data_IF_338242071927
#
_entry.id   IF_338242071927
#
_cell.length_a   1.000
_cell.length_b   1.000
_cell.length_c   1.000
_cell.angle_alpha   90.00
_cell.angle_beta   90.00
_cell.angle_gamma   90.00
#
_symmetry.space_group_name_H-M   'P 1'
#
loop_
_entity.id
_entity.type
_entity.pdbx_description
1 polymer ?
#
# COMPACT_ATOMS: atom_id res chain seq x y z
N UNK A 1 -14.74 26.89 -23.62
CA UNK A 1 -13.11 27.11 -23.18
C UNK A 1 -13.18 26.19 -21.59
N UNK A 2 -12.39 24.50 -21.35
CA UNK A 2 -12.86 24.14 -20.21
C UNK A 2 -11.69 25.06 -19.16
N UNK A 3 -12.09 25.06 -18.58
CA UNK A 3 -11.07 25.79 -17.01
C UNK A 3 -9.65 24.95 -17.04
N UNK A 4 -8.84 25.85 -16.35
CA UNK A 4 -7.70 25.50 -16.02
C UNK A 4 -7.05 25.37 -14.79
N UNK A 5 -6.48 24.26 -14.23
CA UNK A 5 -5.86 24.39 -13.02
C UNK A 5 -4.60 23.89 -12.87
N UNK A 6 -3.66 24.17 -12.65
CA UNK A 6 -2.61 24.62 -12.55
C UNK A 6 -1.64 23.76 -10.80
N UNK A 7 -0.52 22.86 -11.13
CA UNK A 7 -0.41 22.15 -9.73
C UNK A 7 1.20 21.56 -10.67
N UNK A 8 2.04 21.26 -9.44
CA UNK A 8 3.35 20.41 -9.46
C UNK A 8 3.31 19.14 -9.75
N UNK A 9 2.22 18.16 -8.85
CA UNK A 9 2.08 17.33 -9.18
C UNK A 9 0.58 16.54 -8.78
N UNK A 10 -0.30 15.86 -10.05
CA UNK A 10 -1.51 15.35 -9.84
C UNK A 10 -1.28 13.28 -9.54
N UNK A 11 -1.84 13.46 -8.37
CA UNK A 11 -2.07 11.95 -7.88
C UNK A 11 -3.64 11.61 -8.31
N UNK A 12 -3.39 10.51 -9.13
CA UNK A 12 -4.64 9.58 -9.42
C UNK A 12 -4.87 8.49 -8.50
N UNK A 13 -5.83 8.69 -7.91
CA UNK A 13 -6.03 7.08 -7.18
C UNK A 13 -6.08 7.86 -5.53
N UNK A 14 -7.18 7.90 -4.87
CA UNK A 14 -7.10 7.76 -3.33
C UNK A 14 -7.11 6.61 -2.38
N UNK A 15 -6.84 5.29 -2.92
CA UNK A 15 -6.15 4.44 -2.55
C UNK A 15 -5.07 4.40 -1.37
N UNK A 16 -4.36 3.61 -0.44
CA UNK A 16 -3.37 4.04 0.45
C UNK A 16 -1.62 4.00 0.10
N UNK A 17 -1.98 3.58 -1.26
CA UNK A 17 -0.62 4.56 -2.21
C UNK A 17 -0.48 5.68 -2.34
N UNK A 18 -1.88 6.60 -2.67
CA UNK A 18 -1.60 7.49 -3.37
C UNK A 18 -2.13 8.41 -1.98
N UNK A 19 -2.63 8.20 -0.88
CA UNK A 19 -2.32 8.87 0.28
C UNK A 19 -0.98 8.65 0.67
N UNK A 20 -0.34 7.53 0.57
CA UNK A 20 0.94 7.77 1.15
C UNK A 20 2.02 8.67 0.25
N UNK A 21 1.79 9.03 -0.83
CA UNK A 21 2.77 9.92 -2.21
C UNK A 21 2.22 10.86 -1.57
N UNK A 22 0.91 11.63 -1.48
CA UNK A 22 0.30 12.58 -1.61
C UNK A 22 0.86 13.26 -0.25
N UNK A 23 0.65 12.63 0.87
CA UNK A 23 1.22 13.04 2.17
C UNK A 23 2.49 13.11 2.39
N UNK A 24 3.43 12.44 1.39
CA UNK A 24 5.22 13.37 1.59
C UNK A 24 5.68 13.59 0.17
N UNK A 25 5.03 14.36 -0.55
CA UNK A 25 5.01 14.75 -1.69
C UNK A 25 4.87 16.45 -1.26
N UNK A 26 3.41 16.68 -1.16
CA UNK A 26 2.70 17.66 -1.03
C UNK A 26 3.62 18.28 0.57
N UNK A 27 4.90 17.90 1.30
CA UNK A 27 5.69 18.63 1.81
C UNK A 27 6.52 19.49 0.74
N UNK A 28 6.85 19.29 -0.34
CA UNK A 28 8.04 20.16 -1.23
C UNK A 28 6.63 20.60 -2.02
N UNK A 29 6.07 19.88 -2.90
CA UNK A 29 5.20 20.47 -4.16
C UNK A 29 3.77 20.51 -4.37
N UNK A 30 3.03 21.48 -4.78
CA UNK A 30 1.81 21.76 -4.74
C UNK A 30 1.31 20.76 -5.47
N UNK A 31 0.48 20.10 -4.72
CA UNK A 31 -0.58 18.75 -4.87
C UNK A 31 -1.63 18.71 -4.77
N UNK A 32 -2.07 17.76 -5.96
CA UNK A 32 -3.37 17.31 -6.05
C UNK A 32 -4.10 15.97 -6.35
N UNK A 33 -4.52 15.42 -5.52
CA UNK A 33 -4.90 14.13 -5.38
C UNK A 33 -6.51 14.20 -5.88
N UNK A 34 -6.98 13.04 -6.74
CA UNK A 34 -8.23 13.06 -7.18
C UNK A 34 -8.45 11.40 -7.10
N UNK A 35 -9.67 11.36 -6.86
CA UNK A 35 -10.47 9.94 -6.67
C UNK A 35 -12.12 10.15 -7.14
N UNK A 36 -12.01 8.91 -8.27
CA UNK A 36 -13.21 8.52 -8.69
C UNK A 36 -14.54 8.70 -7.88
N UNK A 37 -14.23 7.53 -6.66
CA UNK A 37 -15.49 7.10 -5.96
C UNK A 37 -15.40 8.16 -4.68
N UNK A 38 -16.73 8.18 -4.50
CA UNK A 38 -17.06 8.71 -3.39
C UNK A 38 -16.52 9.13 -2.14
N UNK A 39 -15.46 8.22 -1.50
CA UNK A 39 -14.91 8.09 -0.89
C UNK A 39 -13.41 7.47 -0.71
N UNK A 40 -12.50 7.86 -0.42
CA UNK A 40 -11.19 7.21 -0.09
C UNK A 40 -10.65 5.85 -0.05
N UNK A 41 -10.01 4.89 -0.41
CA UNK A 41 -9.51 4.05 -0.26
C UNK A 41 -10.99 2.67 -0.51
N UNK A 42 -12.06 3.14 -0.95
CA UNK A 42 -13.25 2.10 -1.56
C UNK A 42 -13.12 0.89 -1.97
N UNK A 43 -10.96 0.78 -2.92
CA UNK A 43 -11.50 -0.16 -3.50
C UNK A 43 -10.51 -1.52 -2.71
N UNK A 44 -9.02 -1.99 -3.32
CA UNK A 44 -8.33 -2.39 -2.83
C UNK A 44 -7.83 -2.69 -1.58
N UNK A 45 -7.88 -0.89 -1.21
CA UNK A 45 -6.93 -0.56 0.01
C UNK A 45 -8.14 -0.98 1.25
N UNK A 46 -9.41 -0.86 0.77
CA UNK A 46 -10.30 -1.53 2.12
C UNK A 46 -10.33 -2.65 2.43
N UNK A 47 -10.18 -3.58 1.17
CA UNK A 47 -10.84 -4.81 0.76
C UNK A 47 -9.15 -5.89 1.11
N UNK A 48 -8.73 -6.08 2.21
CA UNK A 48 -7.68 -6.58 2.43
C UNK A 48 -7.81 -6.73 4.39
N UNK A 49 -6.75 -7.97 4.42
CA UNK A 49 -6.84 -8.47 6.49
C UNK A 49 -6.03 -7.54 6.84
N UNK A 50 -5.27 -6.47 6.54
CA UNK A 50 -4.44 -5.16 7.68
C UNK A 50 -2.95 -6.00 8.04
N UNK A 51 -2.37 -7.03 6.76
CA UNK A 51 -1.40 -7.85 7.28
C UNK A 51 -0.25 -6.91 7.26
N UNK A 52 0.50 -6.95 8.11
CA UNK A 52 1.38 -6.07 7.93
C UNK A 52 3.04 -7.35 7.65
N UNK A 53 3.34 -7.58 6.44
CA UNK A 53 3.93 -8.51 6.04
C UNK A 53 5.51 -8.29 6.48
N UNK A 54 6.36 -9.59 6.80
CA UNK A 54 7.85 -9.78 6.82
C UNK A 54 8.48 -9.30 5.78
N UNK A 55 7.74 -10.01 4.36
CA UNK A 55 8.90 -9.80 3.01
C UNK A 55 8.54 -11.29 2.76
N UNK A 56 8.90 -11.97 3.88
CA UNK A 56 9.82 -13.77 3.81
C UNK A 56 9.77 -14.31 2.19
N UNK A 57 8.29 -14.00 1.44
CA UNK A 57 7.94 -14.85 0.08
C UNK A 57 8.48 -14.36 -0.84
N UNK A 58 8.82 -12.88 -0.85
CA UNK A 58 9.00 -11.94 -1.89
C UNK A 58 10.60 -12.79 -2.47
N UNK A 59 11.02 -12.71 -3.67
CA UNK A 59 12.03 -13.08 -4.51
C UNK A 59 13.48 -12.14 -3.57
N UNK A 60 14.43 -13.09 -3.45
CA UNK A 60 15.49 -12.57 -2.76
C UNK A 60 16.13 -10.99 -3.61
N UNK A 61 16.37 -9.97 -3.13
CA UNK A 61 17.44 -8.78 -3.46
C UNK A 61 16.49 -7.86 -4.62
N UNK A 62 14.61 -8.46 -4.27
CA UNK A 62 13.59 -7.52 -4.93
C UNK A 62 13.55 -6.11 -4.94
N UNK A 63 13.12 -5.64 -5.64
CA UNK A 63 12.56 -4.08 -4.46
C UNK A 63 11.43 -4.39 -4.08
N UNK A 64 10.44 -5.53 -4.20
CA UNK A 64 9.48 -5.58 -3.23
C UNK A 64 9.46 -6.13 -1.99
N UNK A 65 10.74 -7.16 -1.98
CA UNK A 65 11.59 -7.57 -0.81
C UNK A 65 12.03 -6.46 0.28
N UNK A 66 12.78 -5.47 -0.84
CA UNK A 66 13.68 -4.35 -0.06
C UNK A 66 12.54 -3.48 1.34
N UNK A 67 11.48 -2.95 -0.06
CA UNK A 67 10.05 -2.03 0.03
C UNK A 67 9.46 -3.00 1.14
N UNK A 68 9.22 -4.11 1.40
CA UNK A 68 8.51 -4.50 2.49
C UNK A 68 8.95 -4.95 3.79
N UNK A 69 10.14 -5.21 3.82
CA UNK A 69 11.01 -5.14 5.10
C UNK A 69 11.27 -3.62 5.25
N UNK A 70 11.40 -2.89 4.81
CA UNK A 70 11.42 -1.49 4.66
C UNK A 70 10.09 -0.94 5.63
N UNK A 71 9.08 -0.85 4.91
CA UNK A 71 7.73 -0.90 5.24
C UNK A 71 7.02 -1.38 6.28
N UNK A 72 7.54 -2.56 6.89
CA UNK A 72 7.09 -3.56 7.82
C UNK A 72 7.55 -2.27 9.21
N UNK A 73 9.04 -2.29 9.13
CA UNK A 73 9.94 -1.29 10.45
C UNK A 73 8.93 0.06 10.17
N UNK A 74 8.62 1.13 9.12
CA UNK A 74 8.38 2.52 8.78
C UNK A 74 6.78 2.50 9.13
N UNK A 75 5.96 1.25 9.14
CA UNK A 75 4.47 1.37 10.11
C UNK A 75 4.39 1.05 10.77
N UNK A 76 4.95 -0.02 11.62
CA UNK A 76 4.81 0.19 13.03
C UNK A 76 5.43 1.61 13.44
N UNK A 77 6.61 2.67 13.13
CA UNK A 77 7.31 3.72 13.74
C UNK A 77 5.69 4.35 13.53
N UNK A 78 4.97 4.52 12.47
CA UNK A 78 3.94 5.50 12.03
C UNK A 78 2.74 5.01 13.26
N UNK A 79 2.30 4.05 13.30
CA UNK A 79 1.58 3.46 13.93
C UNK A 79 1.53 3.88 15.26
N UNK A 80 2.81 3.97 15.78
CA UNK A 80 3.00 4.69 17.15
C UNK A 80 2.87 5.75 17.20
N UNK A 81 3.34 6.34 16.23
CA UNK A 81 3.33 7.94 16.35
C UNK A 81 2.21 8.70 16.30
N UNK A 82 0.96 7.82 15.44
CA UNK A 82 -0.45 8.57 14.81
C UNK A 82 -1.53 7.69 16.04
N UNK A 83 -1.06 6.89 16.96
CA UNK A 83 -1.88 6.18 17.78
C UNK A 83 -2.87 5.49 17.26
N UNK A 84 -2.61 4.69 16.25
CA UNK A 84 -2.95 3.86 15.17
C UNK A 84 -3.23 2.38 15.66
N UNK A 85 -4.29 1.75 15.76
CA UNK A 85 -4.68 0.82 16.28
C UNK A 85 -3.99 -0.63 15.43
N UNK A 86 -2.95 -1.02 16.00
CA UNK A 86 -1.90 -2.06 15.51
C UNK A 86 -1.67 -3.62 16.58
N UNK A 87 -1.38 -4.16 16.10
CA UNK A 87 -0.96 -5.08 16.76
C UNK A 87 0.42 -6.19 16.20
N UNK A 88 1.37 -6.28 17.02
CA UNK A 88 2.51 -7.14 16.13
C UNK A 88 2.17 -8.50 17.47
N UNK A 89 1.50 -9.44 16.45
CA UNK A 89 0.75 -10.74 16.91
C UNK A 89 1.48 -11.51 15.89
N UNK A 90 3.03 -11.54 15.49
CA UNK A 90 3.08 -12.29 14.33
C UNK A 90 2.69 -12.90 13.50
N UNK A 91 3.11 -14.08 12.74
CA UNK A 91 2.51 -14.65 11.81
C UNK A 91 3.16 -16.14 11.96
N UNK A 92 2.23 -17.46 12.10
CA UNK A 92 2.71 -18.85 12.05
C UNK A 92 2.65 -19.43 10.38
N UNK A 93 3.85 -19.79 10.61
CA UNK A 93 3.85 -21.11 9.30
C UNK A 93 3.83 -22.36 9.87
N UNK A 94 3.20 -23.20 9.60
CA UNK A 94 2.76 -24.74 10.24
C UNK A 94 3.30 -25.78 8.95
N UNK A 95 3.84 -26.59 9.18
CA UNK A 95 4.04 -28.07 8.48
C UNK A 95 3.50 -29.44 8.93
N UNK A 96 2.99 -30.00 7.94
CA UNK A 96 2.78 -31.15 7.97
C UNK A 96 4.05 -32.48 7.77
N UNK A 97 3.74 -33.47 8.52
CA UNK A 97 5.15 -34.33 8.33
C UNK A 97 5.72 -34.17 6.95
N UNK A 98 4.76 -34.15 5.93
CA UNK A 98 4.94 -34.36 4.59
C UNK A 98 5.74 -33.13 3.95
N UNK A 99 5.61 -32.26 4.78
CA UNK A 99 5.72 -30.67 4.21
C UNK A 99 7.03 -30.17 5.27
N UNK A 100 8.35 -31.50 5.69
CA UNK A 100 9.08 -30.51 6.79
C UNK A 100 10.24 -29.94 5.71
N UNK A 101 10.22 -30.76 4.79
CA UNK A 101 11.55 -29.72 3.26
C UNK A 101 11.21 -28.33 3.01
N UNK A 102 9.74 -28.26 2.91
CA UNK A 102 9.35 -26.74 2.59
C UNK A 102 9.52 -25.98 3.94
N UNK A 103 9.43 -26.00 5.27
CA UNK A 103 9.46 -25.41 6.39
C UNK A 103 11.13 -25.40 6.38
N UNK A 104 11.89 -26.16 6.30
CA UNK A 104 13.33 -26.60 6.55
C UNK A 104 13.80 -25.25 5.22
N UNK A 105 13.18 -25.23 4.07
CA UNK A 105 13.43 -24.28 2.92
C UNK A 105 12.88 -22.80 3.29
N UNK A 106 12.32 -22.51 4.21
CA UNK A 106 12.13 -21.03 4.55
C UNK A 106 12.75 -20.78 5.67
N UNK A 107 12.89 -21.66 6.71
CA UNK A 107 13.96 -20.99 7.89
C UNK A 107 15.17 -20.83 7.36
N UNK A 108 15.71 -21.05 6.12
CA UNK A 108 16.95 -21.30 5.27
C UNK A 108 16.55 -19.89 4.88
N UNK A 109 15.67 -19.36 4.68
CA UNK A 109 15.42 -18.05 3.93
C UNK A 109 15.31 -16.85 4.78
N UNK A 110 14.87 -17.74 5.84
CA UNK A 110 14.67 -16.33 6.69
C UNK A 110 16.03 -16.18 7.52
N UNK A 111 16.95 -16.83 7.63
CA UNK A 111 18.29 -16.73 8.11
C UNK A 111 19.04 -15.89 6.63
N UNK A 112 19.02 -16.24 5.73
CA UNK A 112 19.45 -15.33 4.42
C UNK A 112 18.92 -13.70 4.16
N UNK A 113 17.73 -13.87 5.18
CA UNK A 113 17.39 -12.12 4.83
C UNK A 113 17.09 -11.47 6.18
N UNK A 114 17.73 -12.39 7.33
CA UNK A 114 18.00 -11.22 8.59
C UNK A 114 16.44 -11.64 9.24
N UNK A 115 15.64 -12.01 8.46
CA UNK A 115 14.47 -12.21 9.26
C UNK A 115 14.24 -13.15 10.68
N UNK A 116 13.98 -12.20 11.97
CA UNK A 116 13.85 -13.26 12.66
C UNK A 116 12.47 -13.85 13.02
N UNK A 117 12.75 -15.15 13.32
CA UNK A 117 11.95 -16.43 13.65
C UNK A 117 11.61 -17.56 14.88
N UNK A 118 10.79 -17.80 15.03
CA UNK A 118 10.60 -18.78 16.46
C UNK A 118 10.30 -19.95 16.08
N UNK A 119 10.86 -21.36 16.14
CA UNK A 119 10.13 -22.41 15.80
C UNK A 119 9.78 -22.86 16.62
N UNK A 120 8.50 -23.58 16.44
CA UNK A 120 7.14 -23.85 16.80
C UNK A 120 7.34 -25.37 17.00
N UNK A 121 7.05 -26.46 18.39
CA UNK A 121 6.46 -27.26 18.03
C UNK A 121 5.19 -27.49 18.30
N UNK A 122 4.72 -28.95 18.34
CA UNK A 122 3.48 -29.27 18.46
C UNK A 122 2.81 -28.89 19.83
N UNK A 123 3.29 -29.19 20.95
CA UNK A 123 3.73 -28.76 21.65
C UNK A 123 2.73 -27.06 22.10
N UNK A 124 4.22 -26.33 21.64
CA UNK A 124 3.77 -24.53 21.81
C UNK A 124 2.36 -24.41 21.20
N UNK A 125 2.05 -25.12 20.15
CA UNK A 125 0.50 -24.61 19.44
C UNK A 125 -0.69 -26.10 19.73
N UNK A 126 -0.21 -26.44 21.03
CA UNK A 126 -1.23 -27.20 21.89
C UNK A 126 -2.88 -26.40 21.96
N UNK A 127 -2.60 -24.78 22.51
CA UNK A 127 -3.63 -24.21 22.73
C UNK A 127 -4.41 -23.68 21.46
N UNK A 128 -3.82 -24.01 20.25
CA UNK A 128 -4.63 -23.85 18.42
C UNK A 128 -5.34 -25.53 18.88
N UNK A 129 -6.13 -25.99 19.37
CA UNK A 129 -6.53 -27.44 18.95
C UNK A 129 -7.54 -27.65 17.48
N UNK A 130 -7.43 -26.61 16.89
CA UNK A 130 -7.84 -27.42 15.31
C UNK A 130 -6.58 -27.50 14.43
N UNK A 131 -5.53 -27.31 14.36
CA UNK A 131 -4.48 -27.51 14.09
C UNK A 131 -3.65 -28.73 13.94
N UNK A 132 -3.71 -29.73 13.33
CA UNK A 132 -2.73 -30.63 12.83
C UNK A 132 -1.54 -30.43 12.47
N UNK A 133 -0.24 -30.02 12.46
CA UNK A 133 0.90 -30.27 12.10
C UNK A 133 2.01 -30.59 12.97
N UNK A 134 3.06 -30.99 12.40
CA UNK A 134 4.56 -31.47 13.09
C UNK A 134 5.41 -30.31 13.30
N UNK A 135 5.57 -29.28 13.07
CA UNK A 135 6.22 -28.39 12.76
C UNK A 135 6.06 -27.10 12.60
N UNK A 136 6.34 -26.20 13.23
CA UNK A 136 6.53 -24.87 12.20
C UNK A 136 7.21 -23.27 13.11
N UNK A 137 7.12 -22.15 11.89
CA UNK A 137 7.72 -21.35 12.69
C UNK A 137 7.05 -20.26 13.00
N UNK A 138 7.52 -18.86 14.02
CA UNK A 138 6.62 -17.82 14.13
C UNK A 138 7.11 -16.28 13.53
N UNK A 139 6.78 -15.96 12.62
CA UNK A 139 7.78 -15.01 12.09
C UNK A 139 7.10 -13.68 12.83
N UNK A 140 7.71 -13.13 13.93
CA UNK A 140 7.85 -12.50 15.06
C UNK A 140 7.68 -10.71 14.70
N UNK A 141 8.10 -10.25 12.91
CA UNK A 141 7.61 -9.05 12.46
C UNK A 141 6.48 -8.51 11.90
N UNK A 142 5.78 -10.16 12.08
CA UNK A 142 4.42 -9.88 10.97
C UNK A 142 3.51 -9.56 12.03
N UNK A 143 2.32 -8.88 11.67
CA UNK A 143 1.14 -8.28 12.65
C UNK A 143 0.21 -7.73 11.90
N UNK A 144 -1.09 -6.91 12.59
CA UNK A 144 -1.80 -6.16 12.09
C UNK A 144 -2.18 -4.97 12.41
N UNK A 145 -2.61 -4.06 11.21
CA UNK A 145 -3.72 -2.53 11.08
C UNK A 145 -4.09 -2.35 10.97
N UNK A 146 -4.56 -1.36 11.92
CA UNK A 146 -6.50 -0.51 11.55
C UNK A 146 -6.26 0.06 9.55
N UNK A 147 -6.43 -0.44 8.48
CA UNK A 147 -6.13 0.18 7.68
C UNK A 147 -6.59 1.48 7.10
N UNK A 148 -7.93 1.55 8.42
CA UNK A 148 -8.85 2.69 8.00
C UNK A 148 -8.28 3.85 8.60
N UNK A 149 -7.85 3.63 10.05
CA UNK A 149 -7.03 4.59 10.53
C UNK A 149 -5.92 5.11 10.22
N UNK A 150 -5.25 4.27 9.38
CA UNK A 150 -3.76 4.61 8.87
C UNK A 150 -4.01 5.22 7.82
N UNK A 151 -4.81 4.63 6.64
CA UNK A 151 -5.11 5.64 5.56
C UNK A 151 -5.84 7.48 6.14
N UNK A 152 -6.57 7.19 7.16
CA UNK A 152 -7.06 8.74 7.45
C UNK A 152 -5.65 9.34 8.39
N UNK A 153 -4.45 8.54 8.61
CA UNK A 153 -3.38 9.33 8.70
C UNK A 153 -2.91 10.27 7.93
N UNK A 154 -2.36 9.39 7.04
CA UNK A 154 -1.91 9.60 5.55
C UNK A 154 -2.98 11.07 5.17
N UNK A 155 -4.14 10.59 4.68
CA UNK A 155 -5.08 11.90 4.45
C UNK A 155 -4.51 12.89 5.50
N UNK A 156 -4.86 12.88 6.63
CA UNK A 156 -4.64 13.88 7.59
C UNK A 156 -3.15 14.62 7.39
N UNK A 157 -2.13 13.94 7.01
CA UNK A 157 -0.84 14.65 6.60
C UNK A 157 -0.57 15.40 5.37
N UNK A 158 -1.50 14.61 4.41
CA UNK A 158 -1.32 15.49 3.08
C UNK A 158 -2.29 16.85 3.14
N UNK A 159 -3.17 16.38 4.02
CA UNK A 159 -4.02 17.88 3.93
C UNK A 159 -4.02 18.97 4.68
N UNK A 160 -2.50 18.98 5.82
CA UNK A 160 -1.72 19.61 6.55
C UNK A 160 -1.21 20.64 5.94
N UNK A 161 -0.35 19.60 4.96
CA UNK A 161 0.80 20.10 3.88
C UNK A 161 -0.22 20.44 2.66
N UNK A 162 -1.00 21.20 2.98
CA UNK A 162 -2.35 21.69 1.61
C UNK A 162 -2.15 20.52 0.70
N UNK A 163 -2.03 19.42 0.16
CA UNK A 163 -2.85 18.79 -0.91
C UNK A 163 -4.33 18.84 -0.77
N UNK A 164 -4.46 19.35 -1.82
CA UNK A 164 -5.44 19.65 -2.75
C UNK A 164 -6.36 17.80 -2.65
N UNK A 165 -7.68 17.58 -2.12
CA UNK A 165 -7.80 16.18 -2.00
C UNK A 165 -9.11 16.24 -2.30
N UNK A 166 -9.41 15.78 -3.87
CA UNK A 166 -10.98 15.64 -4.33
C UNK A 166 -11.70 14.34 -4.76
N UNK A 167 -12.48 14.03 -3.90
CA UNK A 167 -13.28 13.06 -4.63
C UNK A 167 -14.47 12.97 -5.46
N UNK A 168 -15.16 11.92 -6.01
CA UNK A 168 -16.05 11.81 -7.24
C UNK A 168 -15.22 12.75 -8.33
N UNK A 169 -13.84 12.87 -8.42
CA UNK A 169 -13.31 13.25 -9.56
C UNK A 169 -12.28 12.17 -10.54
N UNK A 170 -13.11 11.76 -11.42
CA UNK A 170 -12.10 11.59 -12.22
C UNK A 170 -11.20 11.56 -13.69
N UNK A 171 -10.08 11.00 -13.79
CA UNK A 171 -9.04 11.03 -14.78
C UNK A 171 -9.95 10.41 -16.06
N UNK A 172 -10.54 11.25 -17.04
CA UNK A 172 -10.63 10.58 -18.34
C UNK A 172 -9.51 10.54 -19.10
N UNK A 173 -8.38 11.02 -19.38
CA UNK A 173 -7.81 11.18 -20.67
C UNK A 173 -6.21 11.77 -20.27
N UNK A 174 -5.16 11.74 -20.50
CA UNK A 174 -3.86 12.63 -20.36
C UNK A 174 -3.27 12.52 -21.94
N UNK A 175 -2.64 14.14 -22.03
CA UNK A 175 -1.44 14.01 -23.05
C UNK A 175 -0.71 15.26 -22.33
N UNK A 176 0.58 14.16 -23.00
CA UNK A 176 1.77 14.56 -23.10
C UNK A 176 1.86 16.48 -23.71
N UNK A 177 2.62 16.79 -23.10
CA UNK A 177 3.14 17.99 -23.88
C UNK A 177 4.28 18.48 -23.53
N UNK A 178 5.08 19.42 -24.16
CA UNK A 178 6.43 19.77 -24.00
C UNK A 178 7.37 19.45 -23.12
N UNK A 179 7.07 20.15 -21.43
CA UNK A 179 7.28 19.94 -20.62
C UNK A 179 6.39 19.57 -19.31
N UNK A 180 4.88 19.66 -19.43
CA UNK A 180 3.80 19.00 -18.31
C UNK A 180 2.93 18.38 -19.22
N UNK A 181 1.87 17.40 -18.07
CA UNK A 181 0.72 16.56 -18.31
C UNK A 181 -0.53 17.39 -18.73
N UNK A 182 -1.27 17.24 -19.25
CA UNK A 182 -2.64 18.24 -19.52
C UNK A 182 -3.66 17.06 -19.16
N UNK A 183 -3.86 17.18 -18.03
CA UNK A 183 -4.83 16.35 -17.91
C UNK A 183 -6.81 16.34 -17.67
N UNK A 184 -7.20 15.97 -18.68
CA UNK A 184 -9.00 16.10 -18.54
C UNK A 184 -9.54 15.07 -17.17
N UNK A 185 -10.28 16.00 -16.53
CA UNK A 185 -10.94 15.56 -15.47
C UNK A 185 -12.54 15.68 -15.29
N UNK A 186 -13.33 14.90 -14.91
CA UNK A 186 -14.43 15.12 -14.94
C UNK A 186 -14.97 14.98 -13.28
N UNK A 187 -15.18 16.06 -12.77
CA UNK A 187 -16.07 16.33 -11.46
C UNK A 187 -17.96 16.42 -11.70
N UNK A 188 -18.55 15.58 -11.54
CA UNK A 188 -19.89 15.05 -11.11
C UNK A 188 -20.42 15.81 -12.21
N UNK A 189 -19.93 15.70 -13.81
CA UNK A 189 -20.45 15.76 -14.73
C UNK A 189 -20.02 16.86 -15.27
N UNK A 190 -19.00 17.65 -14.59
CA UNK A 190 -18.13 19.14 -15.44
C UNK A 190 -16.65 18.79 -15.69
N UNK A 191 -16.52 18.87 -16.54
CA UNK A 191 -15.31 18.63 -17.43
C UNK A 191 -14.36 19.77 -17.33
N UNK A 192 -13.25 19.96 -16.54
CA UNK A 192 -12.13 20.80 -16.45
C UNK A 192 -10.70 20.16 -16.85
N UNK A 193 -9.47 21.34 -16.94
CA UNK A 193 -7.67 20.18 -17.21
C UNK A 193 -6.90 20.77 -15.61
N UNK A 194 -6.51 19.84 -15.63
CA UNK A 194 -5.37 19.98 -14.59
C UNK A 194 -3.90 19.81 -15.54
N UNK A 195 -3.26 21.31 -15.71
CA UNK A 195 -2.10 21.13 -16.25
C UNK A 195 -1.03 20.97 -14.93
N UNK A 196 -0.03 19.52 -14.67
CA UNK A 196 1.01 19.22 -13.87
C UNK A 196 2.35 19.29 -14.17
N UNK A 197 3.32 19.02 -13.59
CA UNK A 197 4.68 18.97 -13.98
C UNK A 197 4.85 17.35 -13.80
N UNK A 198 4.19 17.16 -12.79
CA UNK A 198 4.22 15.38 -12.50
C UNK A 198 2.99 14.43 -12.60
N UNK A 199 2.83 13.64 -13.59
CA UNK A 199 0.95 12.81 -13.33
C UNK A 199 1.45 11.68 -12.83
N UNK A 200 0.96 10.86 -11.70
CA UNK A 200 1.14 9.88 -10.88
C UNK A 200 -0.03 9.06 -10.89
N UNK A 201 0.27 7.76 -11.43
CA UNK A 201 -1.18 6.85 -11.51
C UNK A 201 -0.78 5.93 -10.01
N UNK A 202 -2.17 6.30 -9.50
CA UNK A 202 -2.24 5.25 -8.25
C UNK A 202 -3.50 4.36 -7.92
N UNK A 203 -4.08 4.18 -8.89
CA UNK A 203 -5.34 3.62 -9.16
C UNK A 203 -5.46 2.29 -9.47
N UNK A 204 -4.33 1.59 -8.71
CA UNK A 204 -4.18 0.13 -8.37
C UNK A 204 -5.13 -0.69 -9.96
N UNK A 205 -5.93 -1.81 -10.06
CA UNK A 205 -6.43 -2.16 -11.38
C UNK A 205 -6.70 -1.34 -12.54
N UNK A 206 -7.15 -0.50 -11.98
CA UNK A 206 -7.52 0.13 -13.04
C UNK A 206 -6.67 0.94 -14.10
N UNK A 207 -5.19 0.75 -13.63
CA UNK A 207 -3.97 1.78 -14.22
C UNK A 207 -3.90 1.17 -15.56
N UNK A 208 -3.66 -0.09 -15.78
CA UNK A 208 -3.95 -0.62 -16.93
C UNK A 208 -4.74 -0.09 -18.26
N UNK A 209 -5.92 0.61 -17.75
CA UNK A 209 -6.41 1.35 -19.39
C UNK A 209 -6.38 2.59 -19.79
N UNK A 210 -5.07 3.44 -19.60
CA UNK A 210 -4.13 4.02 -19.60
C UNK A 210 -3.27 3.66 -20.56
N UNK A 211 -2.83 2.61 -20.44
CA UNK A 211 -1.30 2.09 -21.25
C UNK A 211 -2.12 0.96 -22.24
N UNK A 212 -2.89 0.31 -22.24
CA UNK A 212 -3.08 -0.89 -23.26
C UNK A 212 -3.14 0.09 -24.28
N UNK A 213 -2.33 -0.79 -25.33
CA UNK A 213 -2.43 -0.12 -26.54
C UNK A 213 -3.64 -1.10 -27.31
N UNK A 214 -4.27 0.02 -28.06
CA UNK A 214 -5.51 -0.56 -29.01
C UNK A 214 -4.92 -1.81 -30.08
N UNK A 215 -5.01 -2.56 -30.03
CA UNK A 215 -4.90 -3.83 -30.83
C UNK A 215 -4.82 -3.51 -32.16
#
# INVERSE_FOLDING_TARGET
>A
MLERIYTDTLIVGGGIVGLALASEISKHDDTILVEKNYNLIEETSSRNSGVIHSGIYYPHESLKEKHSMQGNRMLYEHCKKFDISHKKCGKFIVASKDQLSELTNLTNLCKSKDINYRSLSAKDMSKYQSLSFSEGIELESSGIVDVHNFADSLEFIARENHCQISTRTELTSFAIKNNFFESLISCEGQEFIIESTNLIFSMGLSTSKFFEQPD
#
